data_IF_485440011698
#
_entry.id   IF_485440011698
#
_cell.length_a   1.000
_cell.length_b   1.000
_cell.length_c   1.000
_cell.angle_alpha   90.00
_cell.angle_beta   90.00
_cell.angle_gamma   90.00
#
_symmetry.space_group_name_H-M   'P 1'
#
loop_
_entity.id
_entity.type
_entity.pdbx_description
1 polymer ?
#
# COMPACT_ATOMS: atom_id res chain seq x y z
N UNK A 1 27.32 1.48 13.43
CA UNK A 1 25.80 2.42 13.90
C UNK A 1 25.45 1.35 14.40
N UNK A 2 24.44 1.16 16.09
CA UNK A 2 23.81 0.14 15.94
C UNK A 2 22.58 0.48 14.90
N UNK A 3 21.98 -0.54 14.31
CA UNK A 3 20.90 -0.92 14.15
C UNK A 3 19.71 -0.39 15.18
N UNK A 4 18.78 0.28 15.58
CA UNK A 4 18.14 0.36 15.97
C UNK A 4 17.11 -0.57 16.00
N UNK A 5 16.13 -1.45 16.53
CA UNK A 5 14.47 -1.75 16.14
C UNK A 5 13.53 -0.58 15.42
N UNK A 6 13.08 -1.26 14.64
CA UNK A 6 11.75 0.11 14.21
C UNK A 6 11.24 0.65 15.72
N UNK A 7 10.74 -0.14 16.25
CA UNK A 7 10.14 0.53 17.33
C UNK A 7 10.88 1.64 18.12
N UNK A 8 12.03 1.24 18.87
CA UNK A 8 13.24 2.05 19.10
C UNK A 8 13.27 3.14 17.89
N UNK A 9 13.37 3.00 17.14
CA UNK A 9 13.48 4.61 15.86
C UNK A 9 12.48 5.56 15.76
N UNK A 10 11.68 4.47 15.98
CA UNK A 10 9.82 5.83 15.72
C UNK A 10 9.99 6.10 16.83
N UNK A 11 10.28 5.80 18.62
CA UNK A 11 10.19 6.61 19.81
C UNK A 11 11.47 7.67 20.10
N UNK A 12 12.59 7.09 18.98
CA UNK A 12 13.51 8.72 19.23
C UNK A 12 13.01 9.63 18.46
N UNK A 13 12.42 9.51 17.22
CA UNK A 13 12.05 10.50 16.55
C UNK A 13 11.24 11.55 16.92
N UNK A 14 10.35 10.95 17.30
CA UNK A 14 9.16 11.29 18.23
C UNK A 14 9.32 12.11 19.45
N UNK A 15 10.48 11.58 20.64
CA UNK A 15 11.10 12.29 21.12
C UNK A 15 12.14 13.54 20.85
N UNK A 16 12.88 13.06 19.70
CA UNK A 16 13.66 14.34 19.26
C UNK A 16 12.95 15.56 18.93
N UNK A 17 11.70 15.37 17.66
CA UNK A 17 10.81 16.44 17.79
C UNK A 17 9.76 16.90 18.96
N UNK A 18 9.51 16.63 19.44
CA UNK A 18 8.76 16.54 21.06
C UNK A 18 9.48 17.73 21.76
N UNK A 19 10.72 17.01 22.07
CA UNK A 19 12.15 17.51 22.79
C UNK A 19 11.94 19.12 22.18
N UNK A 20 12.42 19.17 21.23
CA UNK A 20 12.56 20.30 20.50
C UNK A 20 11.63 21.15 20.47
N UNK A 21 10.61 20.99 20.25
CA UNK A 21 9.08 21.98 20.58
C UNK A 21 8.88 22.53 21.93
N UNK A 22 8.88 21.42 23.04
CA UNK A 22 9.22 21.69 24.55
C UNK A 22 10.06 22.69 24.98
N UNK A 23 11.38 22.25 24.22
CA UNK A 23 12.33 23.29 24.28
C UNK A 23 12.26 25.23 24.05
N UNK A 24 11.64 24.60 22.77
CA UNK A 24 10.97 26.09 21.81
C UNK A 24 9.93 26.89 22.88
N UNK A 25 9.01 26.23 23.62
CA UNK A 25 7.70 26.29 24.26
C UNK A 25 8.47 27.25 25.44
N UNK A 26 9.04 26.38 25.67
CA UNK A 26 9.62 27.01 27.50
C UNK A 26 11.19 28.10 27.45
N UNK A 27 11.56 28.35 26.65
CA UNK A 27 12.44 29.24 25.84
C UNK A 27 11.50 31.23 25.93
N UNK A 28 10.48 30.05 25.22
CA UNK A 28 9.38 31.20 24.83
C UNK A 28 9.39 32.21 26.35
N UNK A 29 8.34 31.18 27.17
CA UNK A 29 7.92 31.39 28.36
C UNK A 29 8.95 31.94 29.17
N UNK A 30 10.39 31.38 29.21
CA UNK A 30 11.20 31.63 30.21
C UNK A 30 11.66 33.80 29.84
N UNK A 31 11.70 33.66 28.28
CA UNK A 31 11.49 34.80 27.62
C UNK A 31 10.73 36.22 28.22
N UNK A 32 9.52 35.72 27.72
CA UNK A 32 8.19 36.58 28.38
C UNK A 32 8.18 36.87 29.86
N UNK A 33 8.59 35.86 31.06
CA UNK A 33 8.84 36.30 31.91
C UNK A 33 9.69 36.46 32.81
N UNK A 34 11.45 36.56 31.84
CA UNK A 34 12.33 37.65 31.57
C UNK A 34 12.10 38.93 31.62
N UNK A 35 11.29 39.03 30.29
CA UNK A 35 11.16 40.55 29.92
C UNK A 35 10.30 41.14 30.77
N UNK A 36 9.03 40.47 31.38
CA UNK A 36 7.86 41.12 32.47
C UNK A 36 8.34 41.41 34.01
N UNK A 37 9.23 40.48 34.37
CA UNK A 37 10.19 41.02 35.42
C UNK A 37 11.19 42.26 34.73
N UNK A 38 11.85 42.37 34.05
CA UNK A 38 12.86 43.76 34.07
C UNK A 38 12.06 44.87 33.60
N UNK A 39 10.55 44.74 32.60
CA UNK A 39 10.29 45.84 32.48
C UNK A 39 9.19 46.34 33.51
N UNK A 40 8.79 45.87 34.97
CA UNK A 40 8.22 46.25 35.87
C UNK A 40 9.47 46.79 36.68
N UNK A 41 10.66 46.55 36.93
CA UNK A 41 11.23 47.04 37.37
C UNK A 41 11.67 48.52 36.78
N UNK A 42 12.17 48.23 35.44
CA UNK A 42 12.34 49.60 34.97
C UNK A 42 11.41 50.73 34.98
N UNK A 43 9.97 50.27 35.35
CA UNK A 43 8.86 51.34 34.97
C UNK A 43 9.08 51.66 37.19
N UNK A 44 8.91 50.52 37.81
CA UNK A 44 9.20 50.94 39.09
C UNK A 44 10.88 52.27 39.45
N UNK A 45 11.90 52.00 38.76
CA UNK A 45 12.64 52.78 38.55
C UNK A 45 12.56 54.38 38.22
N UNK A 46 11.94 54.29 36.96
CA UNK A 46 11.30 55.25 36.43
C UNK A 46 10.71 55.94 37.46
N UNK A 47 9.48 55.62 37.72
CA UNK A 47 8.44 56.30 38.81
C UNK A 47 9.18 56.94 40.03
N UNK A 48 10.46 56.07 40.30
CA UNK A 48 10.95 56.70 41.64
C UNK A 48 12.04 57.94 41.40
N UNK A 49 12.67 57.82 40.08
CA UNK A 49 13.01 58.71 40.02
C UNK A 49 12.71 60.33 39.43
N UNK A 50 10.72 60.09 39.23
CA UNK A 50 10.40 61.59 39.10
C UNK A 50 9.84 61.92 40.08
N UNK A 51 9.06 61.01 40.94
CA UNK A 51 9.51 61.47 42.26
C UNK A 51 10.43 62.21 42.81
N UNK A 52 11.67 61.35 43.06
CA UNK A 52 12.70 62.61 43.48
C UNK A 52 13.07 63.39 42.61
N UNK A 53 12.68 63.26 41.65
CA UNK A 53 12.95 64.49 40.92
C UNK A 53 11.91 66.02 40.83
N UNK A 54 10.91 65.71 41.22
CA UNK A 54 9.65 66.76 42.07
C UNK A 54 9.90 67.06 43.42
N UNK A 55 10.77 66.34 44.44
CA UNK A 55 10.95 66.89 45.46
C UNK A 55 12.12 67.66 45.83
N UNK A 56 12.87 67.76 44.78
CA UNK A 56 14.06 68.44 44.77
C UNK A 56 14.22 70.26 44.84
N UNK A 57 14.84 70.58 45.98
CA UNK A 57 14.78 72.03 46.18
C UNK A 57 16.46 72.68 45.71
N UNK A 58 16.34 74.08 44.99
CA UNK A 58 18.17 74.59 45.24
C UNK A 58 18.18 75.56 46.35
N UNK A 59 18.98 75.76 46.49
CA UNK A 59 19.22 76.76 47.75
C UNK A 59 20.97 77.28 47.63
N UNK A 60 21.41 78.04 47.17
CA UNK A 60 22.67 78.62 46.85
C UNK A 60 23.67 77.86 46.23
N UNK A 61 23.31 77.36 45.33
CA UNK A 61 23.70 76.21 44.46
C UNK A 61 24.04 74.89 44.93
N UNK A 62 23.14 74.67 46.27
CA UNK A 62 23.92 72.73 46.87
C UNK A 62 22.08 72.60 46.56
N UNK A 63 22.02 71.25 45.90
CA UNK A 63 20.85 70.36 46.01
C UNK A 63 20.13 70.13 47.57
N UNK A 64 19.51 70.65 47.65
CA UNK A 64 18.65 70.15 49.13
C UNK A 64 17.07 69.98 49.07
N UNK A 65 17.04 68.55 49.76
CA UNK A 65 15.46 67.74 49.41
C UNK A 65 14.79 68.96 50.16
N UNK A 66 13.54 69.04 49.70
CA UNK A 66 12.23 70.37 50.10
C UNK A 66 11.64 70.05 51.64
N UNK A 67 11.99 68.31 52.39
CA UNK A 67 11.99 67.95 53.25
C UNK A 67 12.52 66.55 53.36
N UNK A 68 14.05 66.65 54.30
CA UNK A 68 14.97 65.93 54.17
C UNK A 68 14.94 65.14 55.34
N UNK A 69 13.91 65.39 56.54
CA UNK A 69 13.46 64.71 58.10
C UNK A 69 12.39 64.04 57.13
N UNK A 70 11.44 64.40 56.63
CA UNK A 70 10.29 63.89 56.07
C UNK A 70 10.76 62.15 55.36
N UNK A 71 11.73 62.84 53.90
CA UNK A 71 12.17 61.58 53.69
C UNK A 71 13.07 60.87 54.27
N UNK A 72 13.51 60.72 55.25
CA UNK A 72 14.47 60.12 55.72
C UNK A 72 13.84 59.37 57.09
N UNK A 73 12.41 59.43 57.27
CA UNK A 73 11.32 59.18 57.93
C UNK A 73 10.21 57.87 57.15
N UNK A 74 10.56 58.10 56.13
CA UNK A 74 9.48 57.31 54.80
C UNK A 74 10.23 56.42 54.74
N UNK A 75 11.55 56.61 54.37
CA UNK A 75 12.77 55.53 54.11
C UNK A 75 13.15 54.62 55.63
N UNK A 76 13.01 54.90 56.60
CA UNK A 76 13.14 54.59 57.63
C UNK A 76 11.95 53.68 57.93
N UNK A 77 10.50 53.83 57.77
CA UNK A 77 9.58 53.28 58.38
C UNK A 77 8.89 51.93 57.12
N UNK A 78 9.19 52.73 55.95
CA UNK A 78 9.03 51.74 54.88
C UNK A 78 9.90 50.24 54.55
N UNK A 79 9.36 49.30 55.58
CA UNK A 79 10.05 47.90 54.66
C UNK A 79 9.54 47.55 53.21
N UNK A 80 9.75 48.34 52.62
CA UNK A 80 9.63 47.69 50.96
C UNK A 80 10.27 46.27 50.82
N UNK A 81 9.73 45.09 49.92
CA UNK A 81 10.37 44.13 49.58
C UNK A 81 11.42 44.09 48.93
N UNK A 82 11.63 45.07 47.83
CA UNK A 82 12.04 45.51 46.80
C UNK A 82 12.94 46.87 47.28
N UNK A 83 13.90 47.26 48.43
CA UNK A 83 14.55 48.72 48.50
C UNK A 83 15.01 49.10 47.12
N UNK A 84 15.14 50.62 47.34
CA UNK A 84 15.16 51.41 46.08
C UNK A 84 16.04 52.15 46.80
N UNK A 85 17.14 52.15 46.29
CA UNK A 85 18.75 52.95 46.41
C UNK A 85 18.75 54.15 45.84
N UNK A 86 18.95 55.67 46.35
CA UNK A 86 19.47 56.32 45.63
C UNK A 86 20.25 57.09 46.16
N UNK A 87 20.93 57.96 45.27
CA UNK A 87 22.47 58.75 45.17
C UNK A 87 22.53 60.01 44.96
N UNK A 88 23.23 60.91 45.64
CA UNK A 88 22.81 62.80 44.84
C UNK A 88 24.38 62.72 44.58
N UNK A 89 24.68 62.99 43.33
CA UNK A 89 26.31 63.81 43.29
C UNK A 89 26.71 65.28 42.80
N UNK A 90 27.40 65.69 43.09
CA UNK A 90 28.07 66.92 42.22
C UNK A 90 28.14 66.73 40.65
N UNK A 91 28.34 68.16 40.29
CA UNK A 91 29.31 68.33 38.97
C UNK A 91 30.75 67.17 39.09
N UNK A 92 31.69 66.92 39.87
CA UNK A 92 32.48 66.25 39.89
C UNK A 92 32.48 64.70 40.41
N UNK A 93 30.78 63.97 40.06
CA UNK A 93 30.44 62.68 40.54
C UNK A 93 31.10 62.59 42.10
N UNK A 94 30.94 63.54 43.21
CA UNK A 94 30.97 63.52 44.27
C UNK A 94 29.88 63.34 44.77
N UNK A 95 30.28 61.99 45.96
CA UNK A 95 28.53 62.05 46.65
C UNK A 95 28.20 63.37 47.71
N UNK A 96 27.15 63.73 47.21
CA UNK A 96 26.31 64.60 48.20
C UNK A 96 25.72 64.07 49.09
N UNK A 97 24.85 63.36 48.58
CA UNK A 97 23.54 62.89 49.66
C UNK A 97 23.05 61.31 49.23
N UNK A 98 22.99 60.69 50.42
CA UNK A 98 22.76 58.94 50.15
C UNK A 98 21.66 58.71 50.61
N UNK A 99 20.41 57.65 50.18
CA UNK A 99 19.40 57.36 51.14
C UNK A 99 20.07 56.67 52.12
N UNK A 100 19.41 56.15 53.70
CA UNK A 100 20.25 56.03 54.27
C UNK A 100 20.26 54.22 54.36
N UNK A 101 19.52 53.67 53.46
CA UNK A 101 19.15 52.22 52.91
C UNK A 101 20.90 51.72 52.04
N UNK A 102 20.99 52.65 51.73
CA UNK A 102 22.79 52.97 51.17
C UNK A 102 23.76 52.33 52.03
N UNK A 103 23.85 52.23 53.59
CA UNK A 103 24.77 51.95 54.39
C UNK A 103 26.20 52.47 54.37
N UNK A 104 26.98 51.78 54.30
CA UNK A 104 28.45 52.07 53.73
C UNK A 104 28.86 52.03 52.14
N UNK A 105 27.53 51.37 51.71
CA UNK A 105 28.04 51.04 49.80
C UNK A 105 27.66 52.81 49.04
N UNK A 106 28.15 52.60 48.25
CA UNK A 106 27.89 53.80 46.97
C UNK A 106 26.94 53.01 45.41
N UNK A 107 26.51 53.80 45.37
CA UNK A 107 26.13 53.46 43.83
C UNK A 107 27.13 54.31 42.61
N UNK A 108 27.85 53.43 42.01
CA UNK A 108 28.55 54.15 40.76
C UNK A 108 28.36 54.60 39.77
N UNK A 109 28.67 55.83 39.28
CA UNK A 109 28.19 56.04 38.00
C UNK A 109 29.08 55.83 36.72
N UNK A 110 28.28 55.76 36.14
CA UNK A 110 28.94 55.21 34.29
C UNK A 110 28.53 56.56 33.42
N UNK A 111 30.28 57.15 32.90
CA UNK A 111 29.95 57.54 32.08
C UNK A 111 29.94 57.38 30.28
N UNK A 112 29.53 55.88 30.63
CA UNK A 112 29.12 55.57 29.18
C UNK A 112 27.88 54.97 28.94
N UNK A 113 27.12 55.41 29.77
CA UNK A 113 25.56 55.21 29.75
C UNK A 113 24.66 56.69 29.94
N UNK A 114 23.92 56.67 29.15
CA UNK A 114 23.14 57.83 28.71
C UNK A 114 22.09 58.51 29.42
N UNK A 115 21.83 59.62 29.83
CA UNK A 115 20.65 60.00 30.89
C UNK A 115 19.50 59.53 30.54
N UNK A 116 19.13 59.17 31.47
CA UNK A 116 17.69 57.95 31.55
C UNK A 116 17.73 56.66 30.73
N UNK A 117 18.75 55.93 30.45
CA UNK A 117 19.20 55.18 30.16
C UNK A 117 19.09 53.81 31.42
N UNK A 118 18.70 52.75 31.48
CA UNK A 118 18.89 51.60 32.32
C UNK A 118 19.57 50.52 32.32
N UNK A 119 20.54 50.33 32.92
CA UNK A 119 21.38 49.17 33.33
C UNK A 119 21.26 48.24 34.38
N UNK A 120 22.23 47.24 34.18
CA UNK A 120 22.24 46.22 34.79
C UNK A 120 23.91 46.54 35.62
N UNK A 121 24.44 47.03 37.10
CA UNK A 121 25.32 46.78 37.65
C UNK A 121 25.57 46.24 38.72
N UNK A 122 26.11 45.80 39.40
CA UNK A 122 26.68 45.63 40.35
C UNK A 122 26.63 46.54 41.83
N UNK A 123 26.12 46.58 43.06
CA UNK A 123 26.40 46.91 44.10
C UNK A 123 26.47 46.26 45.59
N UNK A 124 28.77 46.29 45.57
CA UNK A 124 29.53 45.23 46.40
C UNK A 124 28.79 43.82 45.44
N UNK A 125 28.80 42.62 46.52
CA UNK A 125 27.96 41.76 46.05
C UNK A 125 26.23 41.23 45.10
N UNK A 126 25.64 42.59 45.38
CA UNK A 126 24.64 42.61 44.69
C UNK A 126 24.41 43.08 43.46
N UNK A 127 23.68 42.00 42.24
CA UNK A 127 23.45 43.15 41.36
C UNK A 127 22.03 43.68 41.18
N UNK A 128 21.67 44.84 40.99
CA UNK A 128 21.16 45.42 40.99
C UNK A 128 20.86 46.48 39.30
N UNK A 129 19.83 47.13 39.37
CA UNK A 129 19.29 47.51 37.92
C UNK A 129 18.99 49.06 38.20
N UNK A 130 20.24 49.78 37.67
CA UNK A 130 20.76 50.85 38.26
C UNK A 130 20.10 52.04 36.97
N UNK A 131 19.84 53.37 36.86
CA UNK A 131 19.25 54.96 35.90
C UNK A 131 20.18 55.40 36.63
N UNK A 132 20.79 57.08 35.77
CA UNK A 132 21.32 57.94 35.98
C UNK A 132 20.98 59.13 35.51
N UNK A 133 20.29 60.11 36.02
CA UNK A 133 19.85 61.08 35.22
C UNK A 133 20.49 62.47 35.65
N UNK A 134 20.85 63.66 34.89
CA UNK A 134 21.57 64.51 35.32
C UNK A 134 20.49 65.91 35.92
N UNK A 135 20.39 66.44 37.01
CA UNK A 135 19.90 67.38 37.62
C UNK A 135 20.35 69.16 36.92
N UNK A 136 19.00 69.46 36.35
CA UNK A 136 18.91 70.50 36.14
C UNK A 136 18.34 72.08 36.71
N UNK A 137 18.55 72.97 37.21
CA UNK A 137 17.86 74.08 37.62
C UNK A 137 18.34 75.15 37.02
N UNK A 138 17.25 76.07 36.29
CA UNK A 138 17.36 77.10 35.56
C UNK A 138 18.07 76.77 34.15
N UNK A 139 18.06 75.92 33.60
CA UNK A 139 18.57 75.20 32.22
C UNK A 139 20.43 75.00 32.71
N UNK A 140 20.63 74.98 34.01
CA UNK A 140 21.74 74.67 34.72
C UNK A 140 22.22 73.62 34.94
N UNK A 141 23.18 72.44 34.58
CA UNK A 141 23.36 71.41 34.54
C UNK A 141 23.94 71.79 36.26
N UNK A 142 23.43 70.52 37.66
CA UNK A 142 23.99 70.86 38.91
C UNK A 142 24.19 69.71 39.38
N UNK A 143 24.66 68.50 38.65
CA UNK A 143 24.86 66.94 39.40
C UNK A 143 23.67 66.34 38.92
N UNK A 144 23.92 64.89 39.06
CA UNK A 144 23.25 63.91 39.37
C UNK A 144 22.83 63.20 39.91
N UNK A 145 21.85 62.65 39.79
CA UNK A 145 20.63 61.41 40.78
C UNK A 145 20.97 59.91 39.90
N UNK A 146 21.64 59.26 41.29
CA UNK A 146 21.35 57.69 40.77
C UNK A 146 20.47 56.96 41.16
N UNK A 147 19.35 56.11 40.77
CA UNK A 147 18.48 55.51 41.57
C UNK A 147 18.72 54.12 41.15
N UNK A 148 18.32 52.72 41.75
CA UNK A 148 18.78 51.76 41.59
C UNK A 148 18.02 50.34 42.66
N UNK A 149 17.69 50.02 41.94
CA UNK A 149 17.07 48.06 43.10
C UNK A 149 17.38 46.95 42.61
N UNK A 150 17.43 46.34 43.69
CA UNK A 150 18.21 45.15 43.96
C UNK A 150 17.49 44.05 42.85
N UNK A 151 18.06 43.32 42.42
CA UNK A 151 18.08 42.49 40.93
C UNK A 151 17.78 41.02 41.84
N UNK A 152 18.42 40.98 43.08
CA UNK A 152 18.39 39.58 44.26
C UNK A 152 16.99 38.47 44.18
N UNK A 153 15.83 39.56 44.06
CA UNK A 153 14.80 38.32 44.27
C UNK A 153 14.11 38.05 42.56
N UNK A 154 14.64 39.15 41.67
CA UNK A 154 14.14 38.84 40.26
C UNK A 154 14.67 37.72 39.69
N UNK A 155 16.13 37.92 40.33
CA UNK A 155 17.12 36.83 39.31
C UNK A 155 16.55 35.50 40.25
N UNK A 156 16.70 35.28 41.32
CA UNK A 156 16.27 34.25 41.97
C UNK A 156 15.06 33.63 41.41
N UNK A 157 13.83 34.17 42.02
CA UNK A 157 12.74 33.69 40.59
C UNK A 157 12.94 33.08 39.37
N UNK A 158 13.88 34.02 38.46
CA UNK A 158 14.57 33.31 37.01
C UNK A 158 15.06 32.25 37.28
N UNK A 159 15.86 32.00 38.04
CA UNK A 159 16.44 30.80 38.39
C UNK A 159 16.03 29.42 38.93
N UNK A 160 14.81 29.32 39.96
CA UNK A 160 14.04 28.91 40.35
C UNK A 160 13.10 28.39 39.06
N UNK A 161 12.04 29.58 37.96
CA UNK A 161 12.15 29.13 36.73
C UNK A 161 12.45 27.88 35.78
N UNK A 162 14.05 27.88 36.02
CA UNK A 162 14.67 27.67 34.53
C UNK A 162 15.03 26.29 35.41
N UNK A 163 15.48 26.09 36.40
CA UNK A 163 15.65 24.91 37.01
C UNK A 163 14.61 23.96 37.42
N UNK A 164 13.56 24.42 37.59
CA UNK A 164 12.11 23.70 37.50
C UNK A 164 11.65 23.20 36.21
N UNK A 165 11.59 24.37 34.98
CA UNK A 165 11.91 23.89 33.48
C UNK A 165 12.71 23.02 32.89
N UNK A 166 13.80 22.72 33.78
CA UNK A 166 14.99 21.92 33.33
C UNK A 166 15.02 21.03 33.64
N UNK A 167 14.63 20.35 35.22
CA UNK A 167 13.98 19.36 35.56
C UNK A 167 12.82 18.48 34.80
N UNK A 168 11.96 19.48 34.92
CA UNK A 168 10.48 18.91 34.16
C UNK A 168 10.51 18.41 32.90
N UNK A 169 11.98 19.36 32.09
CA UNK A 169 11.84 18.99 30.99
C UNK A 169 12.55 17.13 30.69
N UNK A 170 13.65 16.91 31.73
CA UNK A 170 14.05 15.85 31.51
C UNK A 170 12.94 14.96 32.13
N UNK A 171 12.29 14.92 33.30
CA UNK A 171 10.93 14.01 33.67
C UNK A 171 9.81 13.61 32.07
N UNK A 172 9.93 15.06 31.46
CA UNK A 172 8.75 14.77 30.48
C UNK A 172 9.12 13.79 29.27
N UNK A 173 10.76 14.13 28.94
CA UNK A 173 11.12 13.41 27.77
C UNK A 173 11.15 11.79 28.50
N UNK A 174 11.53 11.32 29.27
CA UNK A 174 11.43 10.10 30.44
C UNK A 174 10.21 9.54 29.63
N UNK A 175 9.19 10.14 30.02
CA UNK A 175 7.72 9.90 30.35
C UNK A 175 7.14 9.17 29.11
N UNK A 176 8.21 10.29 28.14
CA UNK A 176 7.17 10.51 26.22
C UNK A 176 7.81 9.45 25.99
N UNK A 177 9.38 9.01 26.36
CA UNK A 177 9.94 7.82 25.64
C UNK A 177 9.30 6.62 26.21
N UNK A 178 8.65 6.30 27.49
CA UNK A 178 7.82 5.02 27.76
C UNK A 178 6.62 4.86 27.09
N UNK A 179 5.95 6.17 26.97
CA UNK A 179 4.84 6.20 26.26
C UNK A 179 4.87 6.24 24.48
N UNK A 180 6.01 6.68 23.67
CA UNK A 180 6.06 6.21 22.37
C UNK A 180 6.77 4.70 22.13
N UNK A 181 7.43 4.25 22.88
CA UNK A 181 7.89 3.10 23.32
C UNK A 181 6.60 1.84 23.20
N UNK A 182 6.18 2.02 23.62
CA UNK A 182 4.18 1.11 24.26
C UNK A 182 3.88 1.33 22.93
N UNK A 183 4.05 2.38 22.43
CA UNK A 183 2.52 2.30 21.31
C UNK A 183 3.27 1.82 19.92
N UNK A 184 4.50 2.46 19.62
CA UNK A 184 5.12 1.57 18.73
C UNK A 184 5.14 0.21 18.60
N UNK A 185 5.19 -0.07 19.64
CA UNK A 185 5.38 -2.08 19.98
C UNK A 185 4.08 -2.51 19.86
N UNK A 186 2.72 -1.90 19.88
CA UNK A 186 1.82 -2.51 19.49
C UNK A 186 1.09 -2.14 18.31
N UNK A 187 1.84 -1.40 17.86
CA UNK A 187 1.90 -0.83 16.26
C UNK A 187 2.30 -1.81 15.03
N UNK A 188 3.56 -2.35 15.41
CA UNK A 188 4.61 -2.97 14.76
C UNK A 188 4.20 -4.40 15.00
N UNK A 189 3.02 -4.95 16.05
CA UNK A 189 3.10 -6.52 16.42
C UNK A 189 2.47 -7.16 15.16
N UNK A 190 1.46 -6.27 14.57
CA UNK A 190 0.42 -6.84 13.21
C UNK A 190 1.57 -7.17 11.77
N UNK A 191 2.55 -5.70 11.88
CA UNK A 191 3.50 -6.14 10.54
C UNK A 191 4.10 -7.29 10.73
N UNK A 192 4.66 -7.84 12.17
CA UNK A 192 5.39 -8.22 11.89
C UNK A 192 4.61 -9.96 12.08
N UNK A 193 3.34 -10.21 12.52
CA UNK A 193 2.53 -10.98 12.24
C UNK A 193 2.41 -11.23 10.83
N UNK A 194 2.25 -10.44 9.70
CA UNK A 194 2.28 -10.27 8.47
C UNK A 194 3.51 -11.20 7.87
N UNK A 195 5.05 -10.45 8.29
CA UNK A 195 6.19 -11.13 7.84
C UNK A 195 6.65 -12.09 7.80
N UNK A 196 6.33 -12.84 9.50
CA UNK A 196 6.12 -14.06 10.00
C UNK A 196 5.70 -15.42 8.94
N UNK A 197 4.28 -14.62 8.58
CA UNK A 197 3.28 -15.90 8.11
C UNK A 197 3.81 -15.95 6.55
N UNK A 198 4.04 -14.64 5.73
CA UNK A 198 4.99 -14.63 4.73
C UNK A 198 5.86 -15.58 4.09
N UNK A 199 6.64 -15.30 5.11
CA UNK A 199 8.72 -16.29 5.32
C UNK A 199 8.02 -17.53 5.37
N UNK A 200 7.04 -17.95 5.78
CA UNK A 200 6.43 -19.31 6.23
C UNK A 200 6.02 -19.93 5.00
N UNK A 201 5.38 -19.64 4.12
CA UNK A 201 4.34 -19.62 3.05
C UNK A 201 5.75 -20.32 2.18
N UNK A 202 5.39 -21.60 1.79
CA UNK A 202 6.12 -22.27 0.50
C UNK A 202 5.42 -22.42 -0.60
N UNK A 203 5.76 -23.83 -1.84
CA UNK A 203 5.07 -24.13 -2.74
C UNK A 203 4.14 -25.21 -1.87
N UNK A 204 4.96 -25.86 -0.68
CA UNK A 204 4.34 -27.07 0.07
C UNK A 204 3.31 -26.74 0.89
N UNK A 205 3.01 -25.18 1.24
CA UNK A 205 2.50 -24.97 2.41
C UNK A 205 1.85 -23.95 1.75
N UNK A 206 1.23 -23.84 0.84
CA UNK A 206 0.59 -22.87 0.33
C UNK A 206 -1.22 -22.46 0.99
N UNK A 207 -1.53 -23.68 1.93
CA UNK A 207 -2.94 -23.04 2.96
C UNK A 207 -2.99 -22.29 3.83
N UNK A 208 -1.76 -22.11 4.28
CA UNK A 208 -1.43 -20.99 5.34
C UNK A 208 -2.03 -19.31 5.25
N UNK A 209 -2.17 -18.58 5.39
CA UNK A 209 -3.18 -17.94 5.08
C UNK A 209 -2.70 -16.25 6.74
N UNK A 210 -2.40 -15.55 5.79
CA UNK A 210 -2.00 -14.18 7.03
C UNK A 210 -3.20 -13.61 7.42
N UNK A 211 -2.80 -13.77 8.74
CA UNK A 211 -4.56 -13.48 9.84
C UNK A 211 -4.50 -12.15 9.46
N UNK A 212 -6.09 -11.86 9.38
CA UNK A 212 -6.51 -10.28 8.93
C UNK A 212 -6.39 -9.53 10.29
N UNK A 213 -5.78 -8.21 10.64
CA UNK A 213 -6.14 -7.90 11.43
C UNK A 213 -7.58 -7.33 11.64
N UNK A 214 -8.08 -6.91 13.12
CA UNK A 214 -9.43 -6.88 13.41
C UNK A 214 -9.67 -5.02 12.77
N UNK A 215 -8.78 -4.14 12.89
CA UNK A 215 -9.03 -3.07 12.55
C UNK A 215 -8.90 -3.04 10.87
N UNK A 216 -9.85 -2.17 10.29
CA UNK A 216 -10.35 -2.24 8.36
C UNK A 216 -9.34 -1.43 8.05
N UNK A 217 -8.25 -1.06 8.54
CA UNK A 217 -7.08 -0.30 8.21
C UNK A 217 -6.46 -0.65 6.71
N UNK A 218 -5.19 0.26 6.28
CA UNK A 218 -4.48 -0.02 5.06
C UNK A 218 -3.55 -1.82 5.29
N UNK A 219 -3.37 -2.16 6.53
CA UNK A 219 -3.04 -3.17 6.81
C UNK A 219 -4.02 -4.21 6.55
N UNK A 220 -5.50 -4.27 6.71
CA UNK A 220 -6.38 -5.36 6.86
C UNK A 220 -6.45 -5.38 4.90
N UNK A 221 -6.40 -4.58 4.93
CA UNK A 221 -6.39 -4.33 3.04
C UNK A 221 -4.95 -5.06 2.43
N UNK A 222 -3.98 -4.65 3.11
CA UNK A 222 -2.78 -5.43 2.74
C UNK A 222 -3.10 -6.92 2.67
N UNK A 223 -3.17 -7.41 4.28
CA UNK A 223 -3.62 -8.58 4.48
C UNK A 223 -4.66 -9.50 3.19
N UNK A 224 -5.44 -8.55 3.23
CA UNK A 224 -6.50 -9.29 2.20
C UNK A 224 -5.77 -9.53 1.27
N UNK A 225 -5.61 -8.47 0.02
CA UNK A 225 -5.07 -8.47 -1.38
C UNK A 225 -3.74 -9.91 -1.44
N UNK A 226 -2.80 -10.05 -0.16
CA UNK A 226 -1.87 -11.15 -0.02
C UNK A 226 -2.42 -12.03 -0.09
N UNK A 227 -3.76 -12.68 1.04
CA UNK A 227 -4.59 -13.57 0.51
C UNK A 227 -5.30 -14.06 -0.50
N UNK A 228 -5.80 -13.13 -1.51
CA UNK A 228 -6.09 -12.96 -2.16
C UNK A 228 -5.25 -13.98 -3.29
N UNK A 229 -4.24 -12.80 -3.98
CA UNK A 229 -2.90 -13.50 -4.57
C UNK A 229 -2.71 -15.20 -3.99
N UNK A 230 -2.94 -15.48 -3.33
CA UNK A 230 -2.17 -16.76 -2.38
C UNK A 230 -3.69 -17.81 -3.21
N UNK A 231 -5.09 -17.64 -3.13
CA UNK A 231 -5.99 -18.80 -3.39
C UNK A 231 -5.67 -18.72 -4.84
N UNK A 232 -5.52 -17.70 -5.80
CA UNK A 232 -5.49 -17.47 -7.06
C UNK A 232 -4.46 -18.93 -7.19
N UNK A 233 -3.09 -18.21 -6.53
CA UNK A 233 -1.89 -19.73 -6.81
C UNK A 233 -2.33 -20.94 -6.50
N UNK A 234 -3.04 -20.99 -5.11
CA UNK A 234 -3.20 -22.14 -4.64
C UNK A 234 -4.49 -22.95 -5.71
N UNK A 235 -5.30 -22.22 -6.36
CA UNK A 235 -6.48 -22.77 -7.48
C UNK A 235 -5.46 -23.14 -8.61
N UNK A 236 -4.30 -22.18 -9.12
CA UNK A 236 -3.58 -22.55 -10.25
C UNK A 236 -2.70 -23.86 -9.65
N UNK A 237 -2.15 -24.42 -8.93
CA UNK A 237 -0.90 -25.13 -8.53
C UNK A 237 -2.20 -26.72 -8.26
N UNK A 238 -3.97 -26.39 -7.72
CA UNK A 238 -4.42 -27.51 -8.12
C UNK A 238 -5.07 -28.37 -9.07
N UNK A 239 -5.22 -26.71 -10.34
CA UNK A 239 -5.56 -27.17 -11.30
C UNK A 239 -4.30 -28.18 -12.12
N UNK A 240 -2.86 -27.25 -11.74
CA UNK A 240 -1.92 -28.02 -12.61
C UNK A 240 -1.70 -29.52 -12.29
N UNK A 241 -1.69 -29.29 -11.00
CA UNK A 241 -1.64 -31.34 -10.43
C UNK A 241 -2.73 -32.17 -10.99
N UNK A 242 -3.96 -31.87 -10.79
CA UNK A 242 -5.09 -32.14 -11.44
C UNK A 242 -4.97 -33.03 -12.73
N UNK A 243 -4.63 -31.82 -13.55
CA UNK A 243 -4.12 -31.78 -15.15
C UNK A 243 -3.09 -33.18 -15.53
N UNK A 244 -1.89 -32.84 -14.77
CA UNK A 244 -0.92 -33.91 -14.79
C UNK A 244 -1.25 -35.36 -13.76
N UNK A 245 -2.26 -35.53 -13.17
CA UNK A 245 -2.87 -36.91 -12.56
C UNK A 245 -4.04 -36.85 -13.81
N UNK A 246 -4.93 -36.16 -14.21
CA UNK A 246 -5.35 -37.51 -15.39
C UNK A 246 -4.27 -37.58 -16.87
N UNK A 247 -3.82 -36.69 -17.25
CA UNK A 247 -2.77 -37.17 -18.50
C UNK A 247 -2.16 -38.22 -17.76
N UNK A 248 -1.58 -38.22 -16.71
CA UNK A 248 -0.83 -39.72 -16.08
C UNK A 248 -1.96 -41.09 -16.36
N UNK A 249 -2.80 -41.03 -15.79
CA UNK A 249 -4.25 -41.90 -15.90
C UNK A 249 -4.79 -42.09 -17.48
N UNK A 250 -5.01 -40.93 -18.26
CA UNK A 250 -5.65 -41.12 -19.45
C UNK A 250 -4.08 -41.94 -20.55
N UNK A 251 -2.90 -42.11 -20.62
CA UNK A 251 -1.88 -42.34 -20.84
C UNK A 251 -1.88 -43.94 -20.79
N UNK A 252 -1.89 -44.02 -19.20
CA UNK A 252 -1.73 -45.02 -18.77
C UNK A 252 -2.71 -46.59 -18.95
N UNK A 253 -3.69 -45.94 -19.48
CA UNK A 253 -4.84 -46.83 -19.30
C UNK A 253 -4.58 -47.54 -21.09
N UNK A 254 -4.50 -46.71 -22.43
CA UNK A 254 -3.85 -47.09 -23.71
C UNK A 254 -2.32 -48.04 -23.90
N UNK A 255 -1.81 -47.78 -22.54
CA UNK A 255 -0.87 -48.61 -22.60
C UNK A 255 -0.99 -49.87 -21.99
N UNK A 256 -1.68 -50.12 -21.05
CA UNK A 256 -2.13 -51.11 -20.21
C UNK A 256 -2.73 -52.38 -21.14
N UNK A 257 -3.56 -51.56 -22.18
CA UNK A 257 -4.16 -52.66 -22.83
C UNK A 257 -3.74 -52.65 -23.88
N UNK A 258 -2.84 -52.01 -24.60
CA UNK A 258 -1.54 -52.42 -25.92
C UNK A 258 -0.49 -53.59 -25.03
N UNK A 259 -0.26 -53.45 -24.20
CA UNK A 259 0.43 -54.46 -23.47
C UNK A 259 0.07 -55.96 -22.86
N UNK A 260 -1.34 -55.39 -22.32
CA UNK A 260 -1.99 -56.98 -22.10
C UNK A 260 -2.60 -57.96 -23.53
N UNK A 261 -3.03 -57.39 -24.61
CA UNK A 261 -3.40 -57.40 -25.82
C UNK A 261 -2.45 -57.74 -26.37
N UNK A 262 -1.04 -57.60 -26.18
CA UNK A 262 0.47 -58.15 -26.63
C UNK A 262 0.84 -59.43 -26.00
N UNK A 263 0.56 -59.54 -24.39
CA UNK A 263 0.69 -60.32 -24.00
C UNK A 263 -0.02 -61.91 -24.29
N UNK A 264 -1.06 -61.49 -24.33
CA UNK A 264 -2.28 -62.67 -24.45
C UNK A 264 -1.84 -63.06 -25.82
N UNK A 265 -1.42 -62.15 -26.88
CA UNK A 265 -0.93 -62.71 -28.47
C UNK A 265 -0.19 -64.08 -28.40
N UNK A 266 0.81 -63.41 -27.63
CA UNK A 266 2.65 -64.18 -27.27
C UNK A 266 1.64 -65.53 -26.91
N UNK A 267 0.91 -65.72 -25.89
CA UNK A 267 0.71 -67.19 -25.02
C UNK A 267 0.35 -68.41 -26.09
N UNK A 268 -0.16 -68.29 -26.97
CA UNK A 268 -0.87 -69.47 -28.02
C UNK A 268 -0.10 -68.94 -29.46
N UNK A 269 -0.41 -69.89 -30.19
CA UNK A 269 -0.51 -69.82 -31.39
C UNK A 269 -1.89 -69.44 -32.11
N UNK A 270 -2.23 -69.02 -33.03
CA UNK A 270 -3.48 -68.58 -33.39
C UNK A 270 -3.81 -67.91 -34.89
N UNK A 271 -4.63 -68.39 -34.86
CA UNK A 271 -4.91 -67.96 -36.68
C UNK A 271 -4.75 -66.32 -37.43
N UNK A 272 -3.75 -66.41 -38.49
CA UNK A 272 -3.31 -65.52 -39.43
C UNK A 272 -4.69 -64.15 -39.10
N UNK A 273 -5.83 -64.57 -39.42
CA UNK A 273 -6.84 -63.28 -39.14
C UNK A 273 -6.49 -62.78 -37.69
N UNK A 274 -6.84 -63.60 -36.65
CA UNK A 274 -6.75 -63.24 -35.05
C UNK A 274 -5.40 -61.98 -35.34
N UNK A 275 -4.35 -62.69 -35.10
CA UNK A 275 -3.24 -62.10 -35.18
C UNK A 275 -3.64 -60.06 -36.04
N UNK A 276 -3.64 -60.23 -37.07
CA UNK A 276 -3.82 -58.87 -37.69
C UNK A 276 -5.06 -58.54 -37.20
N UNK A 277 -6.08 -58.87 -36.60
CA UNK A 277 -7.26 -58.00 -36.12
C UNK A 277 -7.05 -57.53 -34.40
N UNK A 278 -5.73 -57.85 -33.97
CA UNK A 278 -5.28 -57.46 -32.85
C UNK A 278 -4.00 -56.76 -33.22
N UNK A 279 -3.13 -56.88 -33.97
CA UNK A 279 -2.37 -55.73 -34.25
C UNK A 279 -3.14 -54.68 -34.75
N UNK A 280 -3.98 -54.56 -35.62
CA UNK A 280 -4.48 -53.50 -35.82
C UNK A 280 -5.30 -52.84 -34.80
N UNK A 281 -5.64 -53.51 -33.83
CA UNK A 281 -6.17 -52.82 -32.50
C UNK A 281 -5.30 -52.45 -31.87
N UNK A 282 -3.98 -52.69 -31.77
CA UNK A 282 -2.57 -52.17 -31.08
C UNK A 282 -2.36 -50.82 -31.95
N UNK A 283 -2.14 -50.79 -32.60
CA UNK A 283 -2.24 -49.78 -34.18
C UNK A 283 -3.06 -48.41 -33.51
N UNK A 284 -4.82 -48.85 -33.63
CA UNK A 284 -5.53 -47.68 -33.38
C UNK A 284 -5.19 -47.00 -31.68
N UNK A 285 -5.09 -48.06 -31.01
CA UNK A 285 -4.89 -47.67 -29.66
C UNK A 285 -3.25 -46.25 -29.46
N UNK A 286 -2.29 -46.87 -30.32
CA UNK A 286 -1.14 -46.02 -30.85
C UNK A 286 -1.32 -44.58 -31.36
N UNK A 287 -2.29 -44.73 -32.27
CA UNK A 287 -2.84 -43.22 -32.85
C UNK A 287 -4.09 -42.70 -32.19
N UNK A 288 -4.30 -43.63 -31.76
CA UNK A 288 -5.29 -42.64 -30.32
C UNK A 288 -4.36 -42.04 -29.07
N UNK A 289 -3.51 -42.53 -28.64
CA UNK A 289 -2.19 -41.88 -27.65
C UNK A 289 -1.31 -40.76 -28.22
N UNK A 290 -1.09 -40.89 -29.35
CA UNK A 290 -0.37 -40.19 -30.63
C UNK A 290 -1.09 -38.50 -30.68
N UNK A 291 -2.67 -38.45 -30.61
CA UNK A 291 -3.51 -37.57 -30.97
C UNK A 291 -3.87 -37.05 -29.77
N UNK A 292 -3.59 -37.67 -28.21
CA UNK A 292 -4.07 -37.06 -26.72
C UNK A 292 -2.39 -36.59 -26.60
N UNK A 293 -1.37 -36.91 -26.88
CA UNK A 293 -0.04 -36.18 -27.25
C UNK A 293 0.08 -35.08 -27.71
N UNK A 294 -0.34 -34.75 -28.80
CA UNK A 294 -0.40 -33.65 -29.64
C UNK A 294 -1.56 -32.39 -28.96
N UNK A 295 -2.72 -33.32 -28.44
CA UNK A 295 -3.68 -32.36 -27.58
C UNK A 295 -3.02 -31.85 -26.67
N UNK A 296 -1.90 -32.35 -25.79
CA UNK A 296 -1.41 -32.11 -24.71
C UNK A 296 -0.32 -31.26 -24.95
N UNK A 297 0.49 -31.53 -25.84
CA UNK A 297 1.84 -30.18 -25.95
C UNK A 297 0.87 -28.99 -27.02
N UNK A 298 0.12 -29.41 -27.31
CA UNK A 298 -1.07 -27.70 -27.98
C UNK A 298 -1.41 -27.10 -26.64
N UNK A 299 -2.09 -27.96 -25.96
CA UNK A 299 -2.13 -27.17 -24.65
C UNK A 299 -1.57 -26.68 -23.85
N UNK A 300 -0.11 -27.17 -23.40
CA UNK A 300 0.83 -26.51 -23.26
C UNK A 300 1.65 -25.52 -23.46
N UNK A 301 1.61 -25.57 -24.92
CA UNK A 301 2.34 -24.69 -25.82
C UNK A 301 1.22 -23.08 -25.87
N UNK A 302 0.41 -23.15 -25.55
CA UNK A 302 -0.47 -21.93 -25.33
C UNK A 302 -0.45 -21.41 -23.46
N UNK A 303 0.19 -22.20 -22.85
CA UNK A 303 -0.21 -21.25 -21.49
C UNK A 303 1.28 -20.53 -21.30
N UNK A 304 2.25 -20.70 -22.24
CA UNK A 304 2.96 -19.58 -22.12
C UNK A 304 2.72 -18.70 -23.20
N UNK A 305 2.11 -16.72 -22.87
CA UNK A 305 1.74 -16.30 -23.78
C UNK A 305 2.25 -15.38 -25.16
N UNK A 306 3.37 -16.40 -25.19
CA UNK A 306 3.36 -15.60 -26.68
C UNK A 306 4.37 -16.93 -27.76
N UNK A 307 2.86 -17.05 -28.42
CA UNK A 307 2.71 -17.38 -29.45
C UNK A 307 2.63 -16.54 -30.33
N UNK A 308 3.68 -16.49 -31.52
CA UNK A 308 3.66 -15.58 -33.03
C UNK A 308 1.97 -15.74 -33.41
N UNK A 309 0.73 -15.60 -33.68
CA UNK A 309 -0.47 -15.99 -34.51
C UNK A 309 -0.24 -15.54 -35.79
N UNK A 310 0.09 -16.40 -36.48
CA UNK A 310 0.27 -16.39 -38.02
C UNK A 310 -0.95 -15.93 -38.53
N UNK A 311 -1.33 -14.59 -38.54
CA UNK A 311 -2.50 -13.84 -39.05
C UNK A 311 -2.60 -14.00 -40.71
N UNK A 312 -3.69 -15.01 -41.60
CA UNK A 312 -3.50 -14.96 -43.01
C UNK A 312 -5.17 -15.08 -43.32
N UNK A 313 -5.85 -14.83 -44.29
CA UNK A 313 -6.76 -15.12 -45.10
C UNK A 313 -7.46 -16.26 -45.18
N UNK A 314 -7.94 -17.04 -43.81
CA UNK A 314 -8.59 -18.60 -44.10
C UNK A 314 -10.07 -18.19 -44.59
N UNK A 315 -10.28 -19.52 -45.28
CA UNK A 315 -11.52 -20.02 -46.39
C UNK A 315 -12.26 -20.83 -45.27
N UNK A 316 -13.42 -19.87 -44.53
CA UNK A 316 -14.17 -21.12 -44.07
C UNK A 316 -14.96 -22.33 -44.29
N UNK A 317 -15.27 -21.59 -45.69
CA UNK A 317 -16.46 -22.76 -46.15
C UNK A 317 -15.96 -24.38 -46.59
N UNK A 318 -14.01 -24.07 -46.66
CA UNK A 318 -13.52 -25.28 -47.68
C UNK A 318 -13.04 -26.03 -46.16
N UNK A 319 -12.61 -25.20 -44.66
CA UNK A 319 -12.68 -26.10 -43.86
C UNK A 319 -13.48 -27.20 -43.40
N UNK A 320 -15.00 -26.35 -43.30
CA UNK A 320 -15.64 -26.88 -42.71
C UNK A 320 -15.91 -28.68 -44.05
N UNK A 321 -16.10 -28.09 -44.98
CA UNK A 321 -16.48 -28.82 -45.71
C UNK A 321 -14.93 -30.16 -45.44
N UNK A 322 -13.65 -29.68 -45.69
CA UNK A 322 -12.72 -31.10 -45.50
C UNK A 322 -12.93 -31.87 -44.28
N UNK A 323 -13.49 -31.27 -43.19
CA UNK A 323 -13.76 -31.69 -41.82
C UNK A 323 -15.01 -32.83 -41.39
N UNK A 324 -16.29 -32.25 -42.59
CA UNK A 324 -17.09 -33.35 -42.96
C UNK A 324 -16.33 -34.27 -43.58
N UNK A 325 -15.86 -33.96 -44.67
CA UNK A 325 -15.24 -35.44 -45.59
C UNK A 325 -14.34 -36.33 -44.46
N UNK A 326 -13.65 -35.66 -43.85
CA UNK A 326 -12.74 -36.33 -42.97
C UNK A 326 -13.70 -37.55 -41.67
N UNK A 327 -14.63 -36.41 -41.54
CA UNK A 327 -15.79 -37.07 -41.01
C UNK A 327 -16.90 -38.47 -41.72
N UNK A 328 -16.03 -38.85 -42.77
CA UNK A 328 -18.09 -39.20 -44.22
C UNK A 328 -18.22 -40.33 -43.61
N UNK A 329 -16.85 -41.32 -43.34
CA UNK A 329 -17.44 -42.38 -42.85
C UNK A 329 -17.98 -42.98 -41.33
N UNK A 330 -17.95 -41.70 -40.32
CA UNK A 330 -18.95 -41.65 -38.96
C UNK A 330 -20.27 -41.55 -39.52
N UNK A 331 -20.14 -40.31 -40.05
CA UNK A 331 -21.76 -39.50 -40.52
C UNK A 331 -22.27 -40.87 -41.79
N UNK A 332 -21.98 -41.54 -42.43
CA UNK A 332 -22.50 -42.78 -43.00
C UNK A 332 -22.62 -43.64 -42.31
N UNK A 333 -21.91 -44.06 -41.49
CA UNK A 333 -22.33 -45.62 -40.33
C UNK A 333 -23.35 -45.12 -39.58
N UNK A 334 -23.75 -43.83 -39.17
CA UNK A 334 -24.78 -43.32 -37.97
C UNK A 334 -25.87 -42.84 -38.70
N UNK A 335 -26.18 -43.15 -40.09
CA UNK A 335 -27.04 -42.32 -40.95
C UNK A 335 -27.18 -40.83 -40.30
N UNK A 336 -25.89 -40.00 -40.67
CA UNK A 336 -26.19 -38.37 -39.63
C UNK A 336 -26.83 -37.69 -40.95
N UNK A 337 -27.75 -37.05 -40.76
CA UNK A 337 -28.18 -35.71 -41.79
C UNK A 337 -27.68 -34.64 -41.74
N UNK A 338 -26.79 -34.00 -42.42
CA UNK A 338 -25.64 -33.20 -42.61
C UNK A 338 -26.29 -31.79 -43.41
N UNK A 339 -26.94 -31.10 -42.83
CA UNK A 339 -27.31 -29.48 -43.46
C UNK A 339 -25.78 -28.55 -42.92
N UNK A 340 -25.19 -28.26 -44.30
CA UNK A 340 -24.31 -26.88 -44.07
C UNK A 340 -24.92 -25.99 -44.82
N UNK A 341 -25.30 -25.02 -44.48
CA UNK A 341 -25.63 -23.77 -45.39
C UNK A 341 -24.80 -22.28 -45.36
N UNK A 342 -24.64 -22.11 -46.17
CA UNK A 342 -23.91 -21.07 -46.63
C UNK A 342 -24.44 -19.93 -47.81
N UNK A 343 -24.34 -18.80 -47.40
CA UNK A 343 -24.96 -17.75 -48.40
C UNK A 343 -24.10 -17.40 -49.41
N UNK A 344 -22.49 -17.77 -49.11
CA UNK A 344 -21.90 -16.88 -49.73
C UNK A 344 -20.37 -17.45 -49.08
N UNK A 345 -19.11 -17.09 -49.88
CA UNK A 345 -17.71 -17.63 -49.20
C UNK A 345 -17.60 -16.61 -48.12
N UNK A 346 -16.60 -17.15 -47.18
CA UNK A 346 -16.87 -16.78 -46.02
C UNK A 346 -15.25 -16.78 -45.76
N UNK A 347 -14.50 -15.47 -45.61
CA UNK A 347 -13.23 -15.51 -45.55
C UNK A 347 -13.05 -14.64 -43.93
N UNK A 348 -12.11 -14.76 -42.77
CA UNK A 348 -11.70 -14.84 -41.63
C UNK A 348 -10.23 -13.94 -41.61
N UNK A 349 -9.56 -13.32 -40.88
CA UNK A 349 -8.49 -12.94 -40.58
C UNK A 349 -7.94 -13.62 -39.38
N UNK A 350 -6.91 -14.54 -39.60
CA UNK A 350 -7.06 -15.63 -38.40
C UNK A 350 -5.70 -16.55 -38.93
N UNK A 351 -5.35 -17.26 -37.64
CA UNK A 351 -4.53 -18.49 -38.11
C UNK A 351 -5.57 -19.81 -38.71
N UNK A 352 -4.65 -20.13 -39.77
CA UNK A 352 -5.60 -21.25 -40.58
C UNK A 352 -5.63 -22.28 -39.41
N UNK A 353 -4.22 -23.17 -38.99
CA UNK A 353 -4.15 -24.27 -38.08
C UNK A 353 -5.15 -24.74 -37.23
N UNK A 354 -4.89 -22.89 -36.66
CA UNK A 354 -5.95 -22.49 -35.00
C UNK A 354 -7.36 -22.65 -35.52
N UNK A 355 -8.00 -22.26 -36.47
CA UNK A 355 -9.38 -22.19 -36.75
C UNK A 355 -9.48 -23.82 -37.28
N UNK A 356 -8.88 -24.21 -38.11
CA UNK A 356 -9.25 -25.45 -38.47
C UNK A 356 -9.41 -26.78 -37.08
N UNK A 357 -8.04 -26.43 -35.85
CA UNK A 357 -7.87 -26.98 -34.41
C UNK A 357 -9.34 -27.18 -34.21
N UNK A 358 -10.29 -25.54 -34.46
CA UNK A 358 -11.46 -25.24 -33.39
C UNK A 358 -12.48 -26.03 -34.17
N UNK A 359 -12.94 -25.78 -35.01
CA UNK A 359 -13.90 -26.25 -36.03
C UNK A 359 -14.03 -27.76 -36.05
N UNK A 360 -12.27 -28.57 -36.42
CA UNK A 360 -12.33 -30.23 -36.02
C UNK A 360 -12.98 -30.52 -35.16
N UNK A 361 -12.78 -29.73 -33.60
CA UNK A 361 -13.22 -30.14 -32.12
C UNK A 361 -14.61 -30.14 -32.50
N UNK A 362 -15.24 -28.77 -32.42
CA UNK A 362 -16.51 -28.73 -32.30
C UNK A 362 -17.79 -29.68 -33.23
N UNK A 363 -16.95 -29.83 -34.58
CA UNK A 363 -17.78 -30.56 -35.53
C UNK A 363 -17.53 -31.79 -35.08
N UNK A 364 -16.46 -32.81 -34.84
CA UNK A 364 -16.38 -33.91 -34.46
C UNK A 364 -17.00 -34.13 -33.19
N UNK A 365 -17.06 -33.26 -32.35
CA UNK A 365 -17.94 -33.10 -31.00
C UNK A 365 -19.79 -34.14 -31.63
N UNK A 366 -20.23 -32.28 -32.30
CA UNK A 366 -21.64 -32.80 -32.73
C UNK A 366 -22.10 -34.28 -33.73
N UNK A 367 -20.88 -34.52 -34.67
CA UNK A 367 -20.86 -36.31 -34.93
C UNK A 367 -20.59 -37.32 -33.81
N UNK A 368 -19.56 -36.83 -32.80
CA UNK A 368 -19.72 -38.12 -31.86
C UNK A 368 -20.98 -37.85 -31.19
N UNK A 369 -21.65 -36.90 -30.18
CA UNK A 369 -22.80 -37.17 -29.38
C UNK A 369 -24.13 -36.77 -30.09
N UNK A 370 -24.03 -36.79 -31.30
CA UNK A 370 -24.99 -37.38 -31.65
C UNK A 370 -25.53 -38.68 -32.37
N UNK A 371 -26.91 -39.09 -31.94
CA UNK A 371 -27.42 -40.59 -32.08
C UNK A 371 -27.82 -40.89 -33.62
N UNK A 372 -27.92 -41.85 -33.76
CA UNK A 372 -28.41 -42.62 -34.99
C UNK A 372 -29.85 -42.39 -35.73
N UNK A 373 -29.29 -41.66 -36.87
CA UNK A 373 -30.44 -40.55 -37.57
C UNK A 373 -30.31 -39.33 -36.89
N UNK A 374 -29.92 -38.91 -36.22
CA UNK A 374 -29.64 -37.17 -36.20
C UNK A 374 -29.31 -36.55 -37.43
N UNK A 375 -29.24 -35.25 -36.66
CA UNK A 375 -29.21 -33.95 -38.06
C UNK A 375 -28.09 -33.15 -37.17
N UNK A 376 -26.94 -32.81 -37.88
CA UNK A 376 -25.95 -31.92 -37.59
C UNK A 376 -26.28 -30.46 -38.67
N UNK A 377 -26.42 -29.51 -38.04
CA UNK A 377 -26.83 -28.05 -38.65
C UNK A 377 -25.65 -27.51 -38.92
N UNK A 378 -24.79 -26.91 -39.84
CA UNK A 378 -23.75 -25.41 -40.20
C UNK A 378 -24.08 -24.39 -40.29
N UNK A 379 -24.28 -23.43 -39.89
CA UNK A 379 -24.57 -22.24 -40.85
C UNK A 379 -23.46 -21.40 -40.80
N UNK A 380 -23.12 -20.93 -41.79
CA UNK A 380 -22.08 -19.75 -42.00
C UNK A 380 -23.24 -18.87 -42.33
N UNK A 381 -23.09 -17.09 -41.51
CA UNK A 381 -23.70 -15.86 -41.77
C UNK A 381 -22.75 -14.82 -41.07
N UNK A 382 -23.61 -13.42 -42.21
CA UNK A 382 -22.61 -12.26 -41.30
C UNK A 382 -23.84 -11.85 -40.54
N UNK A 383 -23.20 -11.25 -39.33
CA UNK A 383 -24.13 -10.62 -38.55
C UNK A 383 -23.35 -8.95 -37.86
N UNK A 384 -23.96 -8.14 -38.19
CA UNK A 384 -23.36 -7.03 -37.58
C UNK A 384 -22.20 -6.37 -37.88
N UNK A 385 -21.78 -6.45 -39.51
CA UNK A 385 -20.42 -6.96 -40.09
C UNK A 385 -19.33 -7.80 -39.41
N UNK A 386 -19.88 -9.01 -38.96
CA UNK A 386 -19.29 -9.71 -37.83
C UNK A 386 -19.13 -11.38 -38.91
N UNK A 387 -18.29 -11.75 -39.19
CA UNK A 387 -18.86 -13.69 -39.96
C UNK A 387 -18.97 -14.56 -38.56
N UNK A 388 -20.12 -15.28 -38.43
CA UNK A 388 -20.28 -16.14 -37.80
C UNK A 388 -20.48 -17.81 -38.50
N UNK A 389 -20.06 -18.50 -37.42
CA UNK A 389 -20.35 -20.05 -37.62
C UNK A 389 -21.04 -20.45 -36.47
N UNK A 390 -22.38 -20.92 -36.61
CA UNK A 390 -22.93 -21.60 -35.90
C UNK A 390 -22.79 -23.12 -35.90
N UNK A 391 -22.58 -24.22 -35.01
CA UNK A 391 -22.96 -25.32 -35.47
C UNK A 391 -24.04 -26.26 -34.20
N UNK A 392 -24.90 -26.50 -34.53
CA UNK A 392 -25.90 -27.22 -33.89
C UNK A 392 -26.15 -28.90 -33.90
N UNK A 393 -26.31 -29.72 -32.89
CA UNK A 393 -25.94 -30.88 -32.78
C UNK A 393 -28.11 -31.56 -32.57
N UNK A 394 -28.66 -32.35 -32.47
CA UNK A 394 -29.70 -32.87 -31.94
C UNK A 394 -29.48 -33.91 -30.96
N UNK A 395 -28.17 -34.07 -30.38
CA UNK A 395 -27.81 -34.89 -29.71
C UNK A 395 -27.89 -34.99 -27.86
N UNK A 396 -27.14 -35.67 -27.88
CA UNK A 396 -27.89 -35.98 -26.10
C UNK A 396 -27.80 -34.70 -24.92
N UNK A 397 -27.44 -33.75 -25.28
CA UNK A 397 -27.08 -32.58 -25.09
C UNK A 397 -26.50 -32.39 -23.71
N UNK A 398 -26.02 -31.13 -23.25
CA UNK A 398 -25.34 -31.35 -21.89
C UNK A 398 -26.04 -30.59 -20.52
N UNK A 399 -26.34 -31.16 -19.25
CA UNK A 399 -26.83 -30.68 -18.29
C UNK A 399 -26.40 -29.11 -17.46
N UNK A 400 -27.11 -28.25 -17.33
CA UNK A 400 -27.01 -27.39 -17.31
C UNK A 400 -26.02 -27.04 -16.04
N UNK A 401 -25.72 -27.55 -15.35
CA UNK A 401 -24.53 -27.55 -14.44
C UNK A 401 -23.26 -27.67 -14.63
N UNK A 402 -23.29 -29.06 -15.98
CA UNK A 402 -21.96 -29.14 -16.44
C UNK A 402 -21.44 -28.01 -17.52
N UNK A 403 -22.30 -27.24 -18.08
CA UNK A 403 -21.92 -26.61 -18.77
C UNK A 403 -20.72 -25.32 -19.12
N UNK A 404 -20.31 -24.94 -17.36
CA UNK A 404 -19.21 -24.24 -16.89
C UNK A 404 -18.02 -25.39 -16.82
N UNK A 405 -18.29 -26.62 -16.67
CA UNK A 405 -16.87 -27.37 -16.37
C UNK A 405 -16.32 -27.74 -17.81
N UNK A 406 -17.51 -27.81 -18.71
CA UNK A 406 -16.65 -28.71 -19.81
C UNK A 406 -15.47 -27.92 -20.55
N UNK A 407 -15.46 -27.13 -20.15
CA UNK A 407 -14.14 -26.59 -20.37
C UNK A 407 -12.81 -26.64 -19.54
N UNK A 408 -12.97 -27.34 -19.00
CA UNK A 408 -12.08 -28.36 -17.79
C UNK A 408 -10.92 -28.82 -18.50
N UNK A 409 -10.23 -29.49 -18.92
CA UNK A 409 -9.00 -30.69 -19.25
C UNK A 409 -9.80 -31.95 -18.71
N UNK A 410 -9.70 -32.53 -19.22
CA UNK A 410 -10.82 -34.19 -19.02
C UNK A 410 -11.63 -34.47 -18.47
N UNK A 411 -12.48 -33.47 -18.52
CA UNK A 411 -13.70 -33.34 -17.75
C UNK A 411 -14.85 -33.80 -18.73
N UNK A 412 -15.58 -34.29 -18.55
CA UNK A 412 -16.94 -35.35 -19.26
C UNK A 412 -18.27 -35.46 -18.27
N UNK A 413 -19.41 -34.82 -18.83
CA UNK A 413 -21.16 -34.73 -18.45
C UNK A 413 -20.90 -36.17 -18.58
N UNK A 414 -21.18 -36.94 -17.42
CA UNK A 414 -21.79 -38.52 -17.36
C UNK A 414 -21.05 -39.66 -17.82
N UNK A 415 -19.82 -39.29 -17.38
CA UNK A 415 -18.93 -40.26 -18.32
C UNK A 415 -19.30 -41.67 -18.77
N UNK A 416 -20.09 -42.34 -17.22
CA UNK A 416 -20.56 -43.08 -16.51
C UNK A 416 -21.53 -43.88 -17.23
N UNK A 417 -22.42 -43.09 -17.56
CA UNK A 417 -23.82 -43.07 -18.72
C UNK A 417 -23.75 -43.54 -20.14
N UNK A 418 -22.43 -42.80 -20.86
CA UNK A 418 -22.04 -43.60 -21.90
C UNK A 418 -20.39 -43.46 -21.79
N UNK A 419 -20.59 -44.85 -21.85
CA UNK A 419 -19.02 -45.49 -21.50
C UNK A 419 -18.74 -45.65 -23.40
N UNK A 420 -19.38 -46.10 -23.77
CA UNK A 420 -19.63 -46.68 -25.47
C UNK A 420 -18.92 -45.40 -26.30
N UNK A 421 -19.00 -43.83 -25.91
CA UNK A 421 -18.56 -42.70 -27.01
C UNK A 421 -16.96 -42.44 -26.05
N UNK A 422 -16.37 -43.10 -27.06
CA UNK A 422 -14.75 -42.81 -26.48
C UNK A 422 -14.41 -41.45 -26.79
N UNK A 423 -14.08 -40.82 -25.78
CA UNK A 423 -12.85 -39.51 -26.08
C UNK A 423 -12.16 -39.17 -24.35
N UNK A 424 -11.19 -38.45 -24.52
CA UNK A 424 -10.09 -37.74 -23.92
C UNK A 424 -10.81 -36.45 -23.05
N UNK A 425 -11.78 -35.62 -23.43
CA UNK A 425 -12.74 -34.34 -22.66
C UNK A 425 -11.59 -33.37 -22.79
N UNK A 426 -10.53 -33.51 -23.72
CA UNK A 426 -9.59 -32.05 -23.96
C UNK A 426 -9.67 -31.10 -25.32
N UNK A 427 -10.79 -31.74 -26.17
CA UNK A 427 -11.01 -30.83 -27.11
C UNK A 427 -11.94 -29.44 -26.81
N UNK A 428 -12.64 -29.28 -25.90
CA UNK A 428 -13.74 -27.97 -25.79
C UNK A 428 -12.83 -27.04 -25.02
N UNK A 429 -11.74 -27.68 -24.26
CA UNK A 429 -10.97 -26.80 -23.11
C UNK A 429 -9.77 -26.42 -24.51
N UNK A 430 -9.32 -27.19 -25.34
CA UNK A 430 -8.17 -26.18 -26.41
C UNK A 430 -9.25 -25.04 -27.11
N UNK A 431 -10.46 -25.32 -27.49
CA UNK A 431 -11.29 -24.87 -28.09
C UNK A 431 -11.25 -23.52 -27.43
N UNK A 432 -11.71 -23.61 -26.08
CA UNK A 432 -11.87 -22.03 -25.43
C UNK A 432 -10.56 -21.37 -24.86
N UNK A 433 -9.13 -22.13 -24.84
CA UNK A 433 -7.72 -21.49 -25.04
C UNK A 433 -7.72 -20.59 -26.77
N UNK A 434 -7.80 -21.67 -27.30
CA UNK A 434 -7.85 -20.74 -28.73
C UNK A 434 -8.65 -19.41 -29.23
N UNK A 435 -10.04 -20.10 -28.96
CA UNK A 435 -10.53 -18.43 -29.31
C UNK A 435 -10.56 -17.78 -28.58
N UNK A 436 -10.13 -17.87 -27.04
CA UNK A 436 -9.32 -16.66 -26.18
C UNK A 436 -8.09 -15.94 -26.56
N UNK A 437 -7.15 -16.85 -27.13
CA UNK A 437 -6.16 -16.48 -27.82
C UNK A 437 -6.60 -15.94 -29.48
N UNK A 438 -7.18 -15.78 -30.26
CA UNK A 438 -7.83 -15.01 -31.01
C UNK A 438 -8.32 -14.36 -31.26
N UNK A 439 -8.83 -13.79 -30.00
CA UNK A 439 -10.07 -13.07 -29.77
C UNK A 439 -11.59 -13.38 -30.21
N UNK A 440 -11.94 -14.33 -30.58
CA UNK A 440 -12.87 -15.35 -31.56
C UNK A 440 -13.64 -15.22 -29.80
N UNK A 441 -15.01 -14.63 -30.33
CA UNK A 441 -16.44 -14.99 -29.33
C UNK A 441 -17.05 -16.14 -29.64
N UNK A 442 -16.74 -17.21 -28.33
CA UNK A 442 -17.35 -18.12 -28.18
C UNK A 442 -19.00 -18.33 -27.49
N UNK A 443 -19.56 -19.04 -27.65
CA UNK A 443 -21.06 -19.25 -27.30
C UNK A 443 -21.68 -20.53 -27.16
N UNK A 444 -21.84 -21.16 -26.21
CA UNK A 444 -22.44 -22.26 -26.26
C UNK A 444 -23.62 -22.49 -25.35
N UNK A 445 -24.56 -23.06 -25.90
CA UNK A 445 -25.84 -23.50 -25.14
C UNK A 445 -25.97 -24.93 -25.68
N UNK A 446 -26.89 -25.73 -24.62
CA UNK A 446 -27.13 -27.09 -24.68
C UNK A 446 -28.17 -27.22 -23.74
N UNK A 447 -29.21 -28.49 -24.33
CA UNK A 447 -30.43 -28.85 -22.83
C UNK A 447 -30.71 -30.56 -23.30
N UNK A 448 -30.25 -31.30 -22.12
CA UNK A 448 -30.70 -32.57 -22.39
C UNK A 448 -31.61 -32.91 -23.56
N UNK A 449 -31.71 -34.09 -24.26
CA UNK A 449 -32.34 -34.58 -25.22
C UNK A 449 -32.88 -33.89 -26.09
N UNK A 450 -32.28 -32.56 -26.38
CA UNK A 450 -32.52 -31.25 -27.38
C UNK A 450 -30.88 -31.30 -28.10
N UNK A 451 -30.04 -31.36 -27.47
CA UNK A 451 -28.89 -31.36 -28.52
C UNK A 451 -28.09 -30.04 -27.88
N UNK A 452 -26.87 -29.57 -28.80
CA UNK A 452 -25.90 -28.59 -28.31
C UNK A 452 -25.75 -27.45 -29.69
N UNK A 453 -25.90 -26.30 -29.63
CA UNK A 453 -25.47 -25.09 -30.34
C UNK A 453 -24.08 -24.43 -29.95
N UNK A 454 -23.19 -24.19 -30.61
CA UNK A 454 -22.21 -23.52 -31.25
C UNK A 454 -22.08 -22.52 -31.71
N UNK A 455 -21.44 -21.19 -31.31
CA UNK A 455 -21.62 -20.16 -31.97
C UNK A 455 -19.93 -19.39 -31.71
N UNK A 456 -19.54 -19.31 -32.99
CA UNK A 456 -18.22 -18.71 -32.91
C UNK A 456 -18.76 -17.49 -33.80
N UNK A 457 -17.95 -16.06 -33.33
CA UNK A 457 -18.04 -14.93 -33.80
C UNK A 457 -16.52 -14.84 -34.16
N UNK A 458 -16.48 -14.04 -35.07
CA UNK A 458 -15.08 -13.93 -35.97
C UNK A 458 -14.67 -12.59 -35.93
N UNK A 459 -14.18 -11.86 -35.36
CA UNK A 459 -13.88 -10.15 -35.51
C UNK A 459 -13.46 -9.59 -36.63
N UNK A 460 -13.87 -9.21 -38.07
CA UNK A 460 -13.03 -8.07 -38.42
C UNK A 460 -12.27 -7.51 -38.24
N UNK A 461 -11.27 -7.98 -38.60
CA UNK A 461 -9.83 -6.54 -38.23
C UNK A 461 -10.34 -5.22 -39.64
N UNK A 462 -10.83 -3.88 -38.98
CA UNK A 462 -11.12 -3.01 -39.92
C UNK A 462 -9.76 -2.72 -40.16
N UNK A 463 -9.01 -3.12 -41.16
CA UNK A 463 -7.95 -2.28 -41.72
C UNK A 463 -7.44 -1.00 -41.45
N UNK A 464 -6.60 -0.85 -40.47
CA UNK A 464 -6.45 0.66 -40.22
C UNK A 464 -4.93 0.45 -41.17
N UNK A 465 -5.08 1.54 -42.72
CA UNK A 465 -4.47 2.09 -43.75
C UNK A 465 -3.19 2.62 -43.37
#
# INVERSE_FOLDING_TARGET
MVQLSFKNRIALNYIITTGLLIVAVFSVIYSIVKHTVYSHIDEKIKVEIQNHLDEIKVVNGKVILIDAEEWQEREHNTVDVNPVFVQFLDLKKRVIEKAPNLKTETLQFKDSVEDYELFDTMMGDHAIRQIQVSLHVNNKKIGYVIVAMSLADSKMVLNNLFEIMSLSFLGILLLLFFIARFFAGRSIKPINAIINTSRIITKDNLKTRIPLPKTRDELYTLSKTINNLLNRIEDAIEREKQFTSDASHELRTPLTVIKGTLEVLIRKPRDNKEYEEKINYCIREVDHLNLLVDQLLLMARFENQKQDVNTELVYLNAIILDVLTLNSEKIKSKHINIKFEAEKDYYVQSDNFLVITILRNIISNAIKYTESKGEVSILLFKQNGKTSCKISDNGIGIAKEDLENIFNPFFRSKSTEHPEIKGTGLGLSIVKRITDLLDIKFKMESKIDVGTSVILVFNEEEKTL
#
